data_IF_604907757571
#
_entry.id   IF_604907757571
#
_cell.length_a   1.000
_cell.length_b   1.000
_cell.length_c   1.000
_cell.angle_alpha   90.00
_cell.angle_beta   90.00
_cell.angle_gamma   90.00
#
_symmetry.space_group_name_H-M   'P 1'
#
loop_
_entity.id
_entity.type
_entity.pdbx_description
1 polymer ?
#
# COMPACT_ATOMS: atom_id res chain seq x y z
N UNK A 1 21.39 17.82 -20.92
CA UNK A 1 19.81 17.63 -21.70
C UNK A 1 18.46 17.21 -21.21
N UNK A 2 18.01 18.54 -20.57
CA UNK A 2 16.49 18.71 -19.34
C UNK A 2 14.97 17.90 -20.60
N UNK A 3 14.89 16.70 -19.81
CA UNK A 3 13.87 16.43 -20.68
C UNK A 3 12.46 17.17 -19.61
N UNK A 4 12.51 18.25 -19.86
CA UNK A 4 11.11 18.87 -18.94
C UNK A 4 9.85 17.99 -19.37
N UNK A 5 9.47 16.33 -18.77
CA UNK A 5 8.46 16.14 -19.59
C UNK A 5 7.45 16.59 -19.17
N UNK A 6 6.38 17.66 -19.25
CA UNK A 6 4.99 17.97 -18.65
C UNK A 6 4.15 16.99 -18.52
N UNK A 7 3.98 17.06 -17.03
CA UNK A 7 3.07 15.82 -16.48
C UNK A 7 2.06 15.38 -16.59
N UNK A 8 1.22 16.43 -17.30
CA UNK A 8 -0.05 16.01 -18.06
C UNK A 8 0.60 15.05 -19.05
N UNK A 9 1.82 14.95 -19.62
CA UNK A 9 1.43 13.56 -20.81
C UNK A 9 1.81 12.42 -20.18
N UNK A 10 3.07 12.23 -18.93
CA UNK A 10 3.05 11.44 -17.94
C UNK A 10 1.42 10.79 -17.81
N UNK A 11 0.81 11.31 -16.92
CA UNK A 11 -0.21 10.72 -16.46
C UNK A 11 -1.63 10.01 -16.99
N UNK A 12 -1.56 11.27 -18.43
CA UNK A 12 -2.32 10.97 -19.93
C UNK A 12 -1.51 9.45 -20.51
N UNK A 13 -0.31 8.97 -20.24
CA UNK A 13 0.54 8.32 -21.15
C UNK A 13 0.04 6.43 -20.01
N UNK A 14 0.20 7.25 -18.73
CA UNK A 14 -0.14 5.96 -18.03
C UNK A 14 -1.95 5.66 -18.11
N UNK A 15 -2.63 6.31 -18.01
CA UNK A 15 -3.95 6.65 -18.26
C UNK A 15 -4.16 5.81 -19.41
N UNK A 16 -3.45 6.50 -20.92
CA UNK A 16 -3.93 5.96 -22.02
C UNK A 16 -2.92 4.42 -22.25
N UNK A 17 -2.00 3.57 -20.86
CA UNK A 17 -1.64 2.32 -21.25
C UNK A 17 -3.02 2.04 -21.09
N UNK A 18 -3.82 1.78 -19.59
CA UNK A 18 -5.12 1.03 -19.11
C UNK A 18 -5.96 1.61 -19.49
N UNK A 19 -6.39 2.51 -20.45
CA UNK A 19 -7.47 3.01 -20.72
C UNK A 19 -7.57 1.26 -22.09
N UNK A 20 -6.58 0.87 -23.02
CA UNK A 20 -7.48 0.42 -24.22
C UNK A 20 -6.96 -1.50 -23.72
N UNK A 21 -6.11 -1.25 -22.58
CA UNK A 21 -6.24 -2.91 -22.17
C UNK A 21 -7.34 -3.21 -21.15
N UNK A 22 -8.50 -2.60 -21.08
CA UNK A 22 -9.26 -2.32 -19.96
C UNK A 22 -10.83 -3.66 -20.81
N UNK A 23 -10.91 -2.44 -22.00
CA UNK A 23 -11.88 -3.46 -22.88
C UNK A 23 -11.69 -4.87 -23.54
N UNK A 24 -10.14 -5.10 -23.76
CA UNK A 24 -10.14 -6.11 -24.51
C UNK A 24 -9.68 -7.41 -23.17
N UNK A 25 -9.25 -7.06 -21.74
CA UNK A 25 -9.56 -7.76 -20.41
C UNK A 25 -11.62 -8.02 -19.97
N UNK A 26 -12.24 -6.93 -20.07
CA UNK A 26 -13.68 -6.92 -20.35
C UNK A 26 -14.17 -8.22 -21.16
N UNK A 27 -13.78 -8.12 -22.63
CA UNK A 27 -13.97 -8.86 -23.52
C UNK A 27 -13.56 -10.48 -23.07
N UNK A 28 -12.36 -10.79 -22.80
CA UNK A 28 -11.72 -12.01 -22.48
C UNK A 28 -12.43 -12.47 -21.22
N UNK A 29 -12.70 -11.91 -20.06
CA UNK A 29 -13.76 -12.35 -19.04
C UNK A 29 -15.03 -12.75 -18.98
N UNK A 30 -15.06 -11.95 -20.13
CA UNK A 30 -17.00 -12.29 -20.79
C UNK A 30 -16.38 -13.59 -21.55
N UNK A 31 -15.58 -13.80 -22.33
CA UNK A 31 -15.66 -14.75 -23.06
C UNK A 31 -15.19 -16.25 -22.28
N UNK A 32 -14.13 -16.05 -21.25
CA UNK A 32 -13.58 -17.28 -20.16
C UNK A 32 -15.05 -17.36 -19.44
N UNK A 33 -16.22 -16.50 -19.23
CA UNK A 33 -17.08 -16.89 -18.39
C UNK A 33 -18.22 -17.56 -19.34
N UNK A 34 -18.80 -17.21 -20.75
CA UNK A 34 -19.22 -18.57 -21.85
C UNK A 34 -18.51 -19.88 -21.78
N UNK A 35 -17.27 -19.52 -22.30
CA UNK A 35 -17.21 -21.18 -22.04
C UNK A 35 -17.09 -21.81 -20.37
N UNK A 36 -16.64 -20.78 -19.78
CA UNK A 36 -17.16 -21.95 -18.61
C UNK A 36 -18.89 -22.49 -18.48
N UNK A 37 -19.61 -22.05 -19.08
CA UNK A 37 -20.82 -22.33 -18.86
C UNK A 37 -21.42 -23.33 -19.80
N UNK A 38 -20.98 -23.45 -21.58
CA UNK A 38 -20.52 -24.39 -21.72
C UNK A 38 -19.98 -25.25 -21.60
N UNK A 39 -19.25 -25.68 -21.04
CA UNK A 39 -18.37 -26.40 -20.20
C UNK A 39 -18.92 -26.83 -19.25
N UNK A 40 -19.61 -26.34 -18.31
CA UNK A 40 -21.00 -26.66 -17.54
C UNK A 40 -22.25 -27.64 -17.76
N UNK A 41 -22.64 -27.06 -19.24
CA UNK A 41 -23.60 -27.57 -19.58
C UNK A 41 -23.05 -29.12 -19.88
N UNK A 42 -21.83 -29.15 -20.82
CA UNK A 42 -21.48 -30.29 -21.33
C UNK A 42 -21.26 -31.08 -20.38
N UNK A 43 -20.46 -31.29 -18.83
CA UNK A 43 -20.25 -31.86 -17.75
C UNK A 43 -21.43 -32.29 -17.36
N UNK A 44 -22.90 -31.64 -17.27
CA UNK A 44 -24.30 -31.88 -16.85
C UNK A 44 -25.00 -32.75 -18.04
N UNK A 45 -24.56 -32.72 -19.11
CA UNK A 45 -25.14 -33.67 -20.42
C UNK A 45 -24.25 -35.13 -19.73
N UNK A 46 -23.34 -35.22 -19.76
CA UNK A 46 -22.27 -36.04 -19.46
C UNK A 46 -22.87 -36.75 -17.94
N UNK A 47 -23.16 -36.02 -17.07
CA UNK A 47 -23.45 -36.33 -15.97
C UNK A 47 -24.55 -37.49 -16.35
N UNK A 48 -25.55 -37.26 -16.86
CA UNK A 48 -26.67 -37.24 -16.60
C UNK A 48 -26.36 -38.97 -17.14
N UNK A 49 -25.73 -39.18 -18.85
CA UNK A 49 -25.69 -40.64 -19.28
C UNK A 49 -24.68 -40.78 -18.78
N UNK A 50 -23.90 -40.70 -17.42
CA UNK A 50 -23.04 -41.52 -17.12
C UNK A 50 -23.08 -42.60 -16.38
N UNK A 51 -22.18 -43.91 -17.47
CA UNK A 51 -22.31 -45.20 -17.12
C UNK A 51 -21.07 -45.31 -15.43
N UNK A 52 -21.71 -45.17 -14.70
CA UNK A 52 -20.96 -45.62 -12.97
C UNK A 52 -19.86 -46.73 -13.19
N UNK A 53 -19.94 -47.88 -14.55
CA UNK A 53 -19.13 -48.62 -14.06
C UNK A 53 -17.53 -48.75 -15.21
N UNK A 54 -18.00 -47.78 -16.02
CA UNK A 54 -16.76 -47.24 -17.05
C UNK A 54 -16.26 -46.33 -16.54
N UNK A 55 -14.74 -47.10 -16.37
CA UNK A 55 -13.69 -45.55 -16.11
C UNK A 55 -13.36 -44.53 -16.76
N UNK A 56 -13.72 -44.86 -18.30
CA UNK A 56 -13.52 -43.50 -18.85
C UNK A 56 -14.53 -42.63 -19.11
N UNK A 57 -15.49 -42.97 -18.89
CA UNK A 57 -16.60 -42.17 -18.91
C UNK A 57 -16.43 -41.58 -17.76
N UNK A 58 -15.96 -41.91 -16.48
CA UNK A 58 -15.85 -41.29 -14.99
C UNK A 58 -14.26 -40.12 -15.40
N UNK A 59 -13.53 -41.06 -15.78
CA UNK A 59 -12.08 -40.04 -16.10
C UNK A 59 -12.41 -38.80 -17.12
N UNK A 60 -13.25 -39.03 -18.09
CA UNK A 60 -13.66 -37.72 -18.77
C UNK A 60 -14.54 -36.71 -18.29
N UNK A 61 -15.82 -36.99 -17.20
CA UNK A 61 -16.60 -36.40 -16.28
C UNK A 61 -15.63 -35.29 -15.40
N UNK A 62 -14.64 -35.88 -14.69
CA UNK A 62 -13.33 -35.57 -13.86
C UNK A 62 -13.18 -34.34 -14.69
N UNK A 63 -12.26 -34.55 -15.80
CA UNK A 63 -11.51 -33.68 -16.76
C UNK A 63 -12.19 -32.48 -17.08
N UNK A 64 -13.79 -32.55 -17.50
CA UNK A 64 -14.44 -31.29 -17.64
C UNK A 64 -14.96 -30.82 -16.75
N UNK A 65 -15.13 -31.70 -15.49
CA UNK A 65 -15.27 -30.66 -14.07
C UNK A 65 -13.86 -29.69 -13.56
N UNK A 66 -12.69 -30.28 -13.94
CA UNK A 66 -11.06 -29.48 -13.79
C UNK A 66 -11.89 -28.77 -15.18
N UNK A 67 -11.68 -28.70 -15.99
CA UNK A 67 -12.01 -27.63 -16.88
C UNK A 67 -12.57 -26.39 -16.35
N UNK A 68 -14.13 -26.72 -15.85
CA UNK A 68 -14.75 -25.52 -15.76
C UNK A 68 -14.20 -24.83 -13.99
N UNK A 69 -13.77 -25.61 -13.28
CA UNK A 69 -12.83 -24.72 -12.05
C UNK A 69 -11.32 -23.79 -12.45
N UNK A 70 -11.02 -24.60 -13.44
CA UNK A 70 -9.74 -23.67 -14.45
C UNK A 70 -10.60 -22.17 -15.12
N UNK A 71 -11.42 -22.65 -16.40
CA UNK A 71 -12.03 -21.76 -16.76
C UNK A 71 -12.42 -20.38 -15.45
N UNK A 72 -13.15 -20.86 -14.54
CA UNK A 72 -13.68 -20.28 -13.47
C UNK A 72 -12.78 -19.18 -13.17
N UNK A 73 -11.37 -19.88 -12.21
CA UNK A 73 -10.56 -19.48 -11.65
C UNK A 73 -9.80 -17.88 -12.66
N UNK A 74 -9.09 -18.96 -13.82
CA UNK A 74 -9.23 -17.26 -14.55
C UNK A 74 -9.96 -16.10 -14.79
N UNK A 75 -11.53 -16.40 -14.97
CA UNK A 75 -12.29 -15.55 -15.01
C UNK A 75 -12.04 -15.04 -13.97
N UNK A 76 -12.35 -15.17 -12.57
CA UNK A 76 -11.79 -14.62 -11.20
C UNK A 76 -10.64 -13.67 -10.86
N UNK A 77 -9.48 -14.40 -11.87
CA UNK A 77 -8.12 -13.37 -11.14
C UNK A 77 -8.19 -11.82 -12.53
N UNK A 78 -8.85 -12.37 -13.56
CA UNK A 78 -8.87 -11.32 -14.35
C UNK A 78 -10.06 -10.37 -14.06
N UNK A 79 -10.98 -10.58 -13.56
CA UNK A 79 -12.39 -9.78 -13.14
C UNK A 79 -11.61 -8.74 -11.89
N UNK A 80 -10.71 -9.59 -10.56
CA UNK A 80 -10.38 -8.75 -9.58
C UNK A 80 -9.00 -7.41 -10.46
N UNK A 81 -8.82 -8.13 -11.36
CA UNK A 81 -7.65 -6.94 -12.24
C UNK A 81 -8.13 -6.22 -12.70
N UNK A 82 -9.54 -5.96 -13.41
CA UNK A 82 -10.17 -5.02 -13.79
C UNK A 82 -10.48 -4.27 -12.57
N UNK A 83 -10.77 -4.65 -11.30
CA UNK A 83 -11.76 -4.24 -10.52
C UNK A 83 -10.58 -3.37 -9.82
N UNK A 84 -9.03 -3.39 -9.83
CA UNK A 84 -8.03 -2.59 -9.27
C UNK A 84 -7.59 -2.14 -9.91
N UNK A 85 -7.91 -2.18 -11.69
CA UNK A 85 -7.42 -0.70 -12.26
C UNK A 85 -8.71 -0.11 -12.62
N UNK A 86 -9.84 -0.26 -12.33
CA UNK A 86 -10.88 0.38 -12.44
C UNK A 86 -10.76 1.94 -11.16
N UNK A 87 -10.35 1.04 -10.28
CA UNK A 87 -10.75 1.53 -8.50
C UNK A 87 -8.93 2.62 -8.85
N UNK A 88 -8.19 2.31 -9.33
CA UNK A 88 -6.87 3.28 -9.57
C UNK A 88 -7.22 4.36 -10.48
N UNK A 89 -7.94 4.41 -11.78
CA UNK A 89 -8.11 5.25 -12.57
C UNK A 89 -9.18 6.00 -12.17
N UNK A 90 -10.00 5.50 -11.36
CA UNK A 90 -11.16 6.36 -10.57
C UNK A 90 -10.30 7.33 -9.23
N UNK A 91 -9.40 6.74 -8.80
CA UNK A 91 -8.62 7.91 -8.09
C UNK A 91 -7.37 8.49 -8.73
N UNK A 92 -6.95 8.47 -10.33
CA UNK A 92 -6.29 9.49 -11.04
C UNK A 92 -7.37 10.41 -11.54
N UNK A 93 -8.44 10.23 -11.97
CA UNK A 93 -9.56 10.75 -12.37
C UNK A 93 -10.16 11.81 -11.45
N UNK A 94 -10.34 11.17 -10.31
CA UNK A 94 -10.57 12.04 -8.75
C UNK A 94 -9.44 13.59 -8.64
N UNK A 95 -8.25 12.81 -8.90
CA UNK A 95 -7.11 14.16 -8.82
C UNK A 95 -7.19 14.62 -10.11
N UNK A 96 -7.43 14.43 -11.18
CA UNK A 96 -7.51 15.12 -12.64
C UNK A 96 -8.56 16.30 -12.09
N UNK A 97 -9.76 16.24 -11.60
CA UNK A 97 -10.57 16.93 -11.77
C UNK A 97 -9.83 18.11 -10.53
N UNK A 98 -9.49 17.88 -9.37
CA UNK A 98 -8.67 18.81 -8.74
C UNK A 98 -8.10 19.60 -9.56
N UNK A 99 -8.41 21.38 -9.37
CA UNK A 99 -7.45 22.14 -9.85
C UNK A 99 -6.10 22.25 -8.84
N UNK A 100 -5.62 22.94 -9.74
CA UNK A 100 -4.12 22.88 -9.19
C UNK A 100 -4.04 24.05 -8.09
N UNK A 101 -5.16 24.79 -8.60
CA UNK A 101 -5.05 26.08 -7.45
C UNK A 101 -5.71 25.52 -5.95
N UNK A 102 -6.30 24.87 -6.13
CA UNK A 102 -6.82 24.30 -4.56
C UNK A 102 -5.94 23.91 -3.43
N UNK A 103 -5.88 24.73 -2.63
CA UNK A 103 -4.76 24.24 -1.43
C UNK A 103 -5.21 22.56 -0.99
N UNK A 104 -4.47 22.18 -0.75
CA UNK A 104 -4.88 20.62 -0.33
C UNK A 104 -3.95 20.03 0.92
N UNK A 105 -4.48 19.31 1.73
CA UNK A 105 -3.58 19.19 3.24
C UNK A 105 -3.45 17.40 2.81
N UNK A 106 -2.23 17.36 3.16
CA UNK A 106 -1.54 15.70 3.44
C UNK A 106 -1.38 15.20 4.87
N UNK A 107 -1.81 14.12 5.36
CA UNK A 107 -1.79 13.69 6.60
C UNK A 107 -0.92 12.20 6.55
N UNK A 108 0.07 12.00 7.12
CA UNK A 108 0.97 11.02 7.06
C UNK A 108 -0.45 10.03 7.14
N UNK A 109 -0.27 8.14 6.61
CA UNK A 109 -0.65 7.56 6.59
C UNK A 109 -0.73 6.74 8.06
N UNK A 110 -1.97 6.78 8.73
CA UNK A 110 -2.89 6.43 9.75
C UNK A 110 -2.62 5.23 9.92
N UNK A 111 -1.54 4.66 10.27
CA UNK A 111 -1.56 2.76 10.82
C UNK A 111 -2.13 2.39 12.16
N UNK A 112 -3.47 2.45 11.97
CA UNK A 112 -4.19 2.23 13.57
C UNK A 112 -4.39 0.87 13.72
N UNK A 113 -4.15 -0.16 13.37
CA UNK A 113 -3.96 -1.07 13.51
C UNK A 113 -2.22 -1.72 14.18
N UNK A 114 -1.48 -0.63 13.82
CA UNK A 114 -0.25 -0.98 14.25
C UNK A 114 -0.33 -0.23 16.09
N UNK A 115 -1.04 0.72 16.33
CA UNK A 115 -1.11 1.30 17.82
C UNK A 115 -1.59 0.83 18.41
N UNK A 116 -3.35 -0.24 17.95
CA UNK A 116 -3.71 -1.48 18.37
C UNK A 116 -3.08 -2.60 19.32
N UNK A 117 -2.19 -3.07 18.20
CA UNK A 117 -1.03 -4.31 18.23
C UNK A 117 -0.19 -3.52 19.86
N UNK A 118 0.37 -1.91 19.69
CA UNK A 118 1.27 -1.94 20.73
C UNK A 118 0.66 -1.89 21.88
N UNK A 119 -0.65 -1.15 22.20
CA UNK A 119 -1.10 -1.04 23.05
C UNK A 119 -1.15 -3.04 23.66
N UNK A 120 -1.69 -3.66 22.82
CA UNK A 120 -1.85 -5.48 23.27
C UNK A 120 -0.18 -5.49 23.76
N UNK A 121 0.79 -4.99 23.09
CA UNK A 121 1.99 -5.76 23.35
C UNK A 121 2.22 -5.05 24.71
N UNK A 122 2.38 -3.63 25.02
CA UNK A 122 2.30 -3.37 26.20
C UNK A 122 1.31 -3.75 27.34
N UNK A 123 0.54 -4.48 27.53
CA UNK A 123 -0.09 -5.11 28.00
C UNK A 123 0.09 -6.52 28.71
N UNK A 124 0.49 -7.37 27.31
CA UNK A 124 1.62 -8.55 27.77
C UNK A 124 2.56 -8.13 28.34
N UNK A 125 3.67 -7.06 28.22
CA UNK A 125 4.76 -7.00 28.33
C UNK A 125 4.58 -6.62 29.93
N UNK A 126 3.16 -5.94 30.61
CA UNK A 126 2.87 -5.85 31.86
C UNK A 126 2.87 -7.07 32.59
N UNK A 127 2.07 -8.11 31.91
CA UNK A 127 1.69 -9.32 32.54
C UNK A 127 3.10 -9.85 32.70
N UNK A 128 3.91 -9.81 31.62
CA UNK A 128 5.07 -10.32 31.51
C UNK A 128 6.32 -9.91 32.88
N UNK A 129 6.22 -8.98 32.57
CA UNK A 129 6.53 -7.95 33.94
C UNK A 129 6.56 -8.30 35.42
N UNK A 130 4.86 -8.75 35.53
CA UNK A 130 4.54 -9.16 36.96
C UNK A 130 5.28 -10.58 37.02
N UNK A 131 4.78 -11.63 35.90
CA UNK A 131 5.70 -12.94 36.58
C UNK A 131 7.05 -13.10 36.67
N UNK A 132 7.54 -11.88 36.41
CA UNK A 132 9.12 -12.11 36.43
C UNK A 132 9.36 -11.70 38.15
N UNK A 133 8.73 -10.55 38.34
CA UNK A 133 8.71 -9.89 39.61
C UNK A 133 8.40 -10.91 40.61
N UNK A 134 6.96 -12.11 40.59
CA UNK A 134 6.77 -12.97 41.56
C UNK A 134 7.52 -14.01 41.34
N UNK A 135 8.39 -14.35 40.27
CA UNK A 135 9.55 -15.63 40.84
C UNK A 135 10.97 -15.15 41.39
N UNK A 136 10.66 -13.51 41.28
CA UNK A 136 12.42 -13.01 42.00
C UNK A 136 12.23 -12.90 43.25
N UNK A 137 10.65 -12.70 43.34
CA UNK A 137 10.38 -12.47 44.76
C UNK A 137 10.59 -13.67 45.83
N UNK A 138 10.29 -14.88 44.99
CA UNK A 138 10.39 -16.73 45.50
C UNK A 138 11.70 -16.93 45.54
N UNK A 139 12.35 -16.84 44.57
CA UNK A 139 13.59 -17.21 44.47
C UNK A 139 14.36 -15.85 43.85
N UNK A 140 15.43 -15.09 45.09
CA UNK A 140 16.12 -14.24 44.12
C UNK A 140 17.65 -14.32 43.72
N UNK A 141 17.45 -14.83 42.52
CA UNK A 141 18.75 -15.38 41.77
C UNK A 141 19.00 -13.81 40.85
N UNK A 142 20.94 -13.70 40.44
CA UNK A 142 20.86 -13.12 39.34
C UNK A 142 20.59 -13.19 38.44
N UNK A 143 20.12 -14.26 37.69
CA UNK A 143 19.40 -14.78 36.67
C UNK A 143 18.11 -13.84 36.52
N UNK A 144 17.69 -14.33 37.37
CA UNK A 144 16.02 -13.26 37.03
C UNK A 144 16.22 -11.96 37.40
N UNK A 145 17.23 -11.45 37.91
CA UNK A 145 17.24 -9.94 38.02
C UNK A 145 17.42 -9.27 36.89
N UNK A 146 18.72 -10.20 35.99
CA UNK A 146 19.31 -9.83 34.56
C UNK A 146 18.32 -9.83 33.58
N UNK A 147 16.98 -10.61 33.92
CA UNK A 147 16.11 -10.58 32.87
C UNK A 147 15.19 -9.77 32.94
N UNK A 148 14.83 -9.28 34.41
CA UNK A 148 13.94 -8.05 34.77
C UNK A 148 14.42 -6.48 34.13
N UNK A 149 15.51 -6.73 34.30
CA UNK A 149 16.37 -5.54 33.62
C UNK A 149 16.62 -5.43 32.38
N UNK A 150 16.50 -6.60 31.45
CA UNK A 150 16.49 -6.38 30.21
C UNK A 150 15.25 -6.34 29.84
N UNK A 151 14.10 -6.86 30.23
CA UNK A 151 12.56 -6.52 29.82
C UNK A 151 12.27 -5.26 30.18
N UNK A 152 12.95 -4.53 30.80
CA UNK A 152 12.71 -2.93 31.20
C UNK A 152 13.56 -2.16 30.13
N UNK A 153 14.44 -2.49 29.44
CA UNK A 153 15.23 -2.01 28.25
C UNK A 153 14.42 -2.12 27.17
N UNK A 154 13.73 -3.52 26.85
CA UNK A 154 12.67 -3.23 26.04
C UNK A 154 11.55 -2.95 26.08
N UNK A 155 11.11 -2.81 27.10
CA UNK A 155 9.62 -1.56 27.21
C UNK A 155 10.26 -0.11 26.93
N UNK A 156 11.32 0.44 27.54
CA UNK A 156 11.71 1.88 27.33
C UNK A 156 12.00 1.98 25.75
N UNK A 157 12.69 0.77 25.16
CA UNK A 157 12.93 1.00 24.02
C UNK A 157 11.56 0.88 23.38
N UNK A 158 10.67 0.16 23.22
CA UNK A 158 9.51 0.47 22.86
C UNK A 158 8.74 1.47 23.06
N UNK A 159 8.66 1.70 23.85
CA UNK A 159 8.02 3.15 24.45
C UNK A 159 8.27 4.60 23.67
N UNK A 160 9.73 4.42 23.67
CA UNK A 160 9.91 5.19 22.80
C UNK A 160 9.68 5.26 21.38
N UNK A 161 9.75 4.36 20.76
CA UNK A 161 9.19 4.09 18.82
C UNK A 161 7.38 4.47 19.55
N UNK A 162 6.94 3.62 20.02
CA UNK A 162 5.70 4.19 20.00
C UNK A 162 5.82 5.34 20.21
N UNK A 163 6.02 6.29 21.26
CA UNK A 163 5.84 7.85 20.83
C UNK A 163 6.66 8.58 20.32
N UNK A 164 7.20 8.01 19.23
CA UNK A 164 8.35 8.46 17.91
C UNK A 164 6.71 8.54 16.83
N UNK A 165 5.70 7.26 17.23
CA UNK A 165 5.66 7.25 15.84
C UNK A 165 3.98 7.99 15.94
N UNK A 166 3.69 8.09 17.62
CA UNK A 166 2.37 9.45 17.80
C UNK A 166 2.87 10.75 17.39
N UNK A 167 4.20 10.83 17.84
CA UNK A 167 4.41 12.53 17.34
C UNK A 167 4.40 12.86 15.78
N UNK A 168 4.83 11.72 14.78
CA UNK A 168 4.74 11.48 13.79
C UNK A 168 3.46 11.70 12.89
N UNK A 169 2.62 11.48 13.43
CA UNK A 169 0.57 11.48 13.31
C UNK A 169 0.58 12.82 13.25
N UNK A 170 1.32 14.04 14.42
CA UNK A 170 0.31 15.08 14.44
C UNK A 170 0.68 15.97 13.21
N UNK A 171 2.16 15.58 12.40
CA UNK A 171 2.52 16.19 11.46
C UNK A 171 1.56 16.50 9.75
N UNK A 172 1.49 17.20 9.57
CA UNK A 172 1.01 17.59 7.97
C UNK A 172 1.52 18.38 6.90
N UNK A 173 1.30 18.39 5.53
CA UNK A 173 1.86 19.20 4.68
C UNK A 173 0.86 19.92 4.09
N UNK A 174 0.76 20.94 4.27
CA UNK A 174 0.30 21.50 3.54
C UNK A 174 0.80 22.42 2.04
N UNK A 175 0.03 21.92 0.86
CA UNK A 175 -0.02 22.56 -0.53
C UNK A 175 -0.79 23.20 -1.07
N UNK A 176 0.09 24.54 -1.01
CA UNK A 176 -0.17 26.11 -1.85
C UNK A 176 0.45 26.60 -2.63
N UNK A 177 0.19 26.15 -4.05
CA UNK A 177 0.73 26.70 -4.98
C UNK A 177 2.11 26.59 -5.23
N UNK A 178 3.07 27.55 -4.77
CA UNK A 178 4.66 27.03 -4.75
C UNK A 178 5.51 26.89 -3.12
N UNK A 179 4.66 26.80 -2.31
CA UNK A 179 4.93 26.81 -0.69
C UNK A 179 4.18 25.26 -0.31
N UNK A 180 5.40 24.76 0.11
CA UNK A 180 5.17 23.58 1.34
C UNK A 180 4.93 24.40 2.31
N UNK A 181 3.81 24.13 3.22
CA UNK A 181 3.89 24.76 4.58
C UNK A 181 3.55 23.45 5.56
N UNK A 182 4.89 22.71 6.49
CA UNK A 182 4.65 21.66 7.68
C UNK A 182 4.02 22.73 8.32
N UNK A 183 2.95 21.74 8.87
CA UNK A 183 1.82 21.54 10.30
C UNK A 183 2.50 20.63 11.49
N UNK A 184 2.41 21.25 13.06
CA UNK A 184 2.35 20.14 13.37
C UNK A 184 1.12 20.62 14.51
N UNK A 185 0.51 19.45 14.70
CA UNK A 185 -0.99 19.73 15.32
C UNK A 185 -1.83 20.78 14.88
N UNK A 186 -1.83 21.26 13.91
CA UNK A 186 -2.30 22.83 13.08
C UNK A 186 -1.78 23.90 13.20
N UNK A 187 -0.76 23.92 13.75
CA UNK A 187 0.03 25.06 13.94
C UNK A 187 1.04 25.17 12.72
N UNK A 188 1.38 26.34 12.20
CA UNK A 188 2.48 26.32 11.10
C UNK A 188 4.06 26.65 12.06
N UNK A 189 4.45 25.04 11.32
CA UNK A 189 5.60 25.12 12.26
C UNK A 189 7.08 25.67 10.82
N UNK A 190 7.06 25.65 9.75
CA UNK A 190 7.77 25.79 8.78
C UNK A 190 7.34 25.88 7.34
N UNK A 191 7.88 26.70 6.52
CA UNK A 191 7.36 26.80 5.41
C UNK A 191 8.62 26.61 4.20
N UNK A 192 8.53 25.86 3.24
CA UNK A 192 9.31 24.92 2.12
C UNK A 192 8.95 25.87 0.20
N UNK A 193 9.86 26.80 0.32
CA UNK A 193 9.42 26.94 -0.95
C UNK A 193 10.34 26.33 -1.94
N UNK A 194 8.76 25.80 -2.99
CA UNK A 194 9.33 24.31 -4.25
C UNK A 194 10.46 24.84 -4.84
N UNK A 195 11.09 26.19 -4.99
CA UNK A 195 12.37 26.81 -5.95
C UNK A 195 13.28 26.15 -5.10
N UNK A 196 13.51 25.86 -3.75
CA UNK A 196 14.43 25.48 -2.97
C UNK A 196 14.49 23.86 -2.88
N UNK A 197 13.67 23.36 -3.33
CA UNK A 197 13.86 22.05 -3.31
C UNK A 197 14.30 21.47 -5.00
N UNK A 198 15.24 20.67 -4.76
CA UNK A 198 15.95 19.59 -5.52
C UNK A 198 15.78 18.60 -5.98
N UNK A 199 15.05 17.85 -5.44
CA UNK A 199 14.13 17.07 -6.04
C UNK A 199 13.00 16.26 -4.58
N UNK A 200 12.00 15.07 -5.37
CA UNK A 200 11.56 14.62 -4.51
C UNK A 200 11.49 12.95 -4.77
N UNK A 201 11.72 12.46 -3.75
CA UNK A 201 11.64 10.77 -4.22
C UNK A 201 10.39 10.32 -3.30
N UNK A 202 10.23 9.64 -4.32
CA UNK A 202 8.68 8.42 -3.71
C UNK A 202 9.61 6.86 -3.69
N UNK A 203 9.27 6.35 -2.54
CA UNK A 203 9.96 4.81 -2.64
C UNK A 203 8.44 4.05 -1.84
N UNK A 204 8.54 2.47 -1.68
CA UNK A 204 8.16 2.09 -0.58
C UNK A 204 9.33 1.27 0.17
N UNK A 205 9.02 1.39 1.82
CA UNK A 205 9.65 0.76 2.36
C UNK A 205 9.75 -1.19 2.15
N UNK A 206 11.14 -1.70 2.03
CA UNK A 206 10.67 -2.73 2.32
C UNK A 206 11.48 -3.53 3.61
N UNK A 207 10.77 -4.50 4.31
CA UNK A 207 10.72 -4.77 5.54
C UNK A 207 11.65 -5.69 5.41
N UNK A 208 12.88 -5.99 4.95
CA UNK A 208 13.90 -7.26 4.12
C UNK A 208 13.91 -7.83 3.00
N UNK A 209 14.91 -8.58 3.50
CA UNK A 209 15.64 -9.04 1.78
C UNK A 209 14.42 -9.65 0.37
N UNK A 210 13.24 -10.86 1.25
CA UNK A 210 12.41 -11.25 0.76
C UNK A 210 10.79 -10.65 0.47
N UNK A 211 10.80 -9.70 1.90
CA UNK A 211 9.89 -9.35 1.67
C UNK A 211 8.74 -8.88 1.15
N UNK A 212 7.14 -8.58 1.34
CA UNK A 212 6.45 -8.03 0.61
C UNK A 212 7.14 -6.33 0.93
N UNK A 213 6.55 -5.67 -0.52
CA UNK A 213 7.00 -3.95 -0.57
C UNK A 213 5.86 -4.01 0.53
N UNK A 214 6.05 -2.42 0.98
CA UNK A 214 4.66 -1.63 1.92
C UNK A 214 3.87 -1.16 0.72
N UNK A 215 2.50 -1.65 1.18
CA UNK A 215 1.23 -1.20 -0.40
C UNK A 215 1.30 0.71 -0.48
N UNK A 216 1.87 1.29 -0.07
CA UNK A 216 1.92 2.83 0.63
C UNK A 216 3.37 3.45 0.34
N UNK A 217 3.03 4.71 -0.57
CA UNK A 217 4.38 5.38 -0.63
C UNK A 217 4.60 5.87 0.30
N UNK A 218 5.90 6.16 0.74
CA UNK A 218 6.62 7.41 1.47
C UNK A 218 7.41 8.45 0.30
N UNK A 219 7.03 9.58 0.73
CA UNK A 219 7.58 10.77 0.41
C UNK A 219 8.76 11.25 1.01
N UNK A 220 9.74 11.63 0.01
CA UNK A 220 10.93 12.51 0.86
C UNK A 220 11.05 13.70 0.14
N UNK A 221 11.63 14.70 0.62
CA UNK A 221 12.21 16.36 -0.19
C UNK A 221 13.17 16.06 0.61
N UNK A 222 13.87 16.83 -0.49
CA UNK A 222 15.65 17.14 -0.78
C UNK A 222 15.74 18.14 -1.44
N UNK A 223 16.42 19.33 -0.59
CA UNK A 223 17.02 20.56 -0.94
C UNK A 223 18.21 20.35 -1.79
N UNK A 224 18.84 21.50 -2.55
CA UNK A 224 20.18 21.42 -3.08
C UNK A 224 21.02 21.24 -2.61
N UNK A 225 21.22 21.02 -1.41
CA UNK A 225 22.24 20.44 -0.46
C UNK A 225 22.12 19.51 0.00
N UNK A 226 21.07 18.48 -0.56
CA UNK A 226 21.04 17.03 -0.50
C UNK A 226 20.46 16.77 0.81
N UNK A 227 20.14 17.83 1.87
CA UNK A 227 19.76 17.63 2.92
C UNK A 227 18.13 17.35 3.22
N UNK A 228 17.86 16.53 3.55
CA UNK A 228 16.63 15.84 4.10
C UNK A 228 15.17 16.61 4.56
N UNK A 229 14.48 17.41 3.93
CA UNK A 229 13.50 18.29 4.72
C UNK A 229 12.47 17.58 5.23
N UNK A 230 11.65 16.49 4.72
CA UNK A 230 10.73 16.31 5.09
C UNK A 230 10.65 14.53 4.41
N UNK A 231 10.22 13.59 5.39
CA UNK A 231 9.81 12.40 5.41
C UNK A 231 8.57 12.09 5.39
N UNK A 232 7.55 11.37 4.71
CA UNK A 232 6.49 10.51 5.63
C UNK A 232 5.79 10.02 4.83
N UNK A 233 5.10 8.69 5.19
CA UNK A 233 4.25 7.37 4.30
C UNK A 233 3.15 8.47 4.48
N UNK A 234 2.28 8.16 2.96
CA UNK A 234 1.29 9.01 2.55
C UNK A 234 0.15 7.67 1.86
N UNK A 235 -1.34 8.28 1.99
CA UNK A 235 -1.87 7.53 1.11
C UNK A 235 -1.92 7.36 -0.71
N UNK A 236 -2.29 6.55 -1.19
CA UNK A 236 -2.00 6.06 -2.45
C UNK A 236 -2.97 7.17 -3.47
N UNK A 237 -4.05 7.99 -2.97
CA UNK A 237 -4.47 9.21 -3.43
C UNK A 237 -3.54 10.37 -3.20
N UNK A 238 -2.97 10.56 -2.27
CA UNK A 238 -2.20 11.65 -1.72
C UNK A 238 -0.72 11.90 -2.33
N UNK A 239 -0.84 10.72 -3.16
CA UNK A 239 0.68 10.01 -3.59
C UNK A 239 0.56 10.89 -5.09
N UNK A 240 -0.75 10.66 -5.70
CA UNK A 240 -1.04 10.99 -7.25
C UNK A 240 -1.32 12.14 -7.11
N UNK A 241 -1.64 13.37 -6.21
CA UNK A 241 -1.54 14.65 -5.83
C UNK A 241 -0.63 15.02 -5.68
N UNK A 242 0.29 14.66 -4.86
CA UNK A 242 1.37 15.46 -5.03
C UNK A 242 2.49 15.19 -5.81
N UNK A 243 2.46 14.02 -6.72
CA UNK A 243 3.04 13.37 -8.12
C UNK A 243 2.54 14.78 -8.79
N UNK A 244 1.27 14.95 -9.30
CA UNK A 244 0.90 16.18 -9.90
C UNK A 244 1.26 17.71 -9.08
N UNK A 245 1.11 18.11 -7.93
CA UNK A 245 2.04 19.12 -7.74
C UNK A 245 3.22 19.57 -7.81
N UNK A 246 4.51 18.90 -7.81
CA UNK A 246 5.90 18.85 -7.75
C UNK A 246 5.90 19.12 -9.03
N UNK A 247 5.38 18.49 -9.82
CA UNK A 247 5.13 18.17 -11.64
C UNK A 247 5.44 19.55 -11.90
N UNK A 248 3.87 20.17 -11.20
CA UNK A 248 3.31 21.89 -12.32
C UNK A 248 4.34 22.77 -11.57
N UNK A 249 5.03 22.62 -10.23
CA UNK A 249 5.90 23.49 -9.88
C UNK A 249 7.41 22.94 -10.29
N UNK A 250 7.74 22.33 -11.43
CA UNK A 250 9.00 22.04 -12.17
C UNK A 250 9.81 21.26 -11.35
N UNK A 251 9.34 20.64 -10.03
CA UNK A 251 10.43 20.19 -8.96
C UNK A 251 11.03 18.83 -9.82
N UNK A 252 11.85 18.23 -9.86
CA UNK A 252 12.84 16.84 -9.97
C UNK A 252 11.60 15.89 -9.20
N UNK A 253 11.47 14.92 -10.05
CA UNK A 253 10.69 13.93 -9.12
C UNK A 253 11.66 12.11 -9.48
N UNK A 254 12.30 11.81 -8.38
CA UNK A 254 12.82 10.44 -8.44
C UNK A 254 11.91 9.38 -7.90
N UNK A 255 10.91 8.90 -8.59
CA UNK A 255 9.94 7.96 -7.95
C UNK A 255 10.46 6.33 -8.68
N UNK A 256 10.67 5.95 -7.05
CA UNK A 256 11.13 4.25 -7.19
C UNK A 256 9.88 3.39 -6.57
N UNK A 257 8.71 4.57 -6.21
CA UNK A 257 7.71 3.38 -6.12
C UNK A 257 6.81 2.84 -6.72
N UNK A 258 7.10 1.79 -7.58
CA UNK A 258 6.11 1.10 -8.45
C UNK A 258 5.35 0.55 -7.83
N UNK A 259 4.20 1.56 -8.81
CA UNK A 259 2.99 0.93 -8.23
C UNK A 259 2.61 -0.69 -8.33
N UNK A 260 3.28 -1.36 -9.04
CA UNK A 260 3.46 -2.65 -9.66
C UNK A 260 4.24 -3.24 -9.45
#
# INVERSE_FOLDING_TARGET
MEKNRKWGYVFDEKLNMYIPDLPRQRKIAKVLLVLSAISLIAASVQGFFLDKTSYEQISFLIYSIVAIFFFLSLYAVIKINIRLIEKRLKLIGEVKKIDSSEKFEIRPLRKNRYLFFCIIAFIMMIFALSLQINKLLEDFSFEYISYLVFLIGIMIFSYINFLKELKNRKYSLLMDRQIIKIYYENDEMEYIKTNNIDYVRFYSIRHGRKARREKYPTLQIFDIEEKKLAEMTINLNDYYLLKKYFAENNVAINDQYEDF
#
